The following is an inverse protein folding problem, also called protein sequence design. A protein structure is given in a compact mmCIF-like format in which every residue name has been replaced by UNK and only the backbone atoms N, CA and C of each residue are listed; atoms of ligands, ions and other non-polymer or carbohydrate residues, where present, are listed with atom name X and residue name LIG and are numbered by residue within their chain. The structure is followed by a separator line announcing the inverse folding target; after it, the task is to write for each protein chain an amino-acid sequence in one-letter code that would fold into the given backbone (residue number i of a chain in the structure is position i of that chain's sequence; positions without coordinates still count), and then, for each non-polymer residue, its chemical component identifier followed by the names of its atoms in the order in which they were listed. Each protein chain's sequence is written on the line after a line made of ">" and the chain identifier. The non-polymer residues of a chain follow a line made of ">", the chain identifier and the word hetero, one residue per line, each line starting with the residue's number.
data_IF_067452935258
#
_entry.id   IF_067452935258
#
_cell.length_a   1.000
_cell.length_b   1.000
_cell.length_c   1.000
_cell.angle_alpha   90.00
_cell.angle_beta   90.00
_cell.angle_gamma   90.00
#
_symmetry.space_group_name_H-M   'P 1'
#
loop_
_entity.id
_entity.type
_entity.pdbx_description
1 polymer ?
#
# COMPACT_ATOMS: atom_id res chain seq x y z
N UNK A 1 31.35 29.50 -60.04
CA UNK A 1 29.88 30.02 -59.49
C UNK A 1 30.42 30.48 -58.17
N UNK A 2 30.20 31.89 -58.15
CA UNK A 2 29.76 33.02 -57.05
C UNK A 2 30.35 32.45 -55.51
N UNK A 3 31.64 33.13 -54.96
CA UNK A 3 31.46 34.42 -53.66
C UNK A 3 31.47 33.33 -52.43
N UNK A 4 32.09 33.16 -51.51
CA UNK A 4 31.69 34.52 -50.25
C UNK A 4 33.12 34.78 -49.69
N UNK A 5 33.76 35.71 -49.70
CA UNK A 5 34.63 36.33 -48.41
C UNK A 5 33.75 36.93 -47.84
N UNK A 6 33.66 36.97 -46.43
CA UNK A 6 33.35 37.22 -44.86
C UNK A 6 34.23 37.32 -44.05
N UNK A 7 35.07 38.32 -43.84
CA UNK A 7 35.28 39.54 -43.22
C UNK A 7 35.00 39.47 -41.16
N UNK A 8 35.74 39.35 -40.67
CA UNK A 8 36.28 39.49 -39.51
C UNK A 8 36.08 40.77 -38.84
N UNK A 9 34.91 41.31 -37.25
CA UNK A 9 34.46 42.18 -37.04
C UNK A 9 34.86 42.01 -35.95
N UNK A 10 36.02 42.55 -35.15
CA UNK A 10 36.06 43.27 -33.75
C UNK A 10 35.38 44.35 -32.97
N UNK A 11 34.64 44.08 -32.12
CA UNK A 11 34.10 45.49 -31.84
C UNK A 11 34.54 44.58 -30.21
N UNK A 12 34.49 46.35 -29.44
CA UNK A 12 35.11 46.21 -28.36
C UNK A 12 34.09 46.97 -27.26
N UNK A 13 34.47 46.15 -25.82
CA UNK A 13 33.74 47.04 -24.97
C UNK A 13 33.33 48.52 -24.39
N UNK A 14 32.19 48.95 -24.02
CA UNK A 14 32.43 49.65 -23.41
C UNK A 14 32.59 49.23 -21.55
N UNK A 15 33.04 49.71 -20.90
CA UNK A 15 32.48 49.77 -18.92
C UNK A 15 32.47 50.61 -18.80
N UNK A 16 31.43 50.68 -17.97
CA UNK A 16 31.01 51.14 -17.08
C UNK A 16 29.62 50.73 -15.93
N UNK A 17 29.23 50.89 -14.64
CA UNK A 17 29.59 51.84 -13.88
C UNK A 17 28.41 51.73 -12.80
N UNK A 18 28.44 51.23 -11.74
CA UNK A 18 27.94 50.87 -10.46
C UNK A 18 26.35 51.19 -9.84
N UNK A 19 26.23 49.99 -9.63
CA UNK A 19 25.03 50.64 -8.36
C UNK A 19 23.67 50.32 -8.14
N UNK A 20 22.52 49.33 -8.00
CA UNK A 20 21.99 49.05 -7.78
C UNK A 20 21.64 47.86 -7.48
N UNK A 21 22.32 47.34 -6.03
CA UNK A 21 21.77 45.94 -5.50
C UNK A 21 20.46 45.47 -5.08
N UNK A 22 19.33 45.28 -5.90
CA UNK A 22 18.23 44.81 -5.73
C UNK A 22 18.27 43.54 -4.96
N UNK A 23 18.71 42.95 -3.48
CA UNK A 23 17.88 42.06 -3.07
C UNK A 23 16.87 42.12 -3.44
N UNK A 24 16.36 41.34 -3.88
CA UNK A 24 15.29 40.27 -4.38
C UNK A 24 14.90 39.61 -3.06
N UNK A 25 14.05 39.39 -2.30
CA UNK A 25 14.08 38.40 -1.15
C UNK A 25 13.57 37.32 -1.57
N UNK A 26 14.96 36.30 -1.46
CA UNK A 26 14.54 35.33 -1.78
C UNK A 26 13.07 34.56 -1.43
N UNK A 27 12.22 34.61 -2.26
CA UNK A 27 11.18 33.37 -2.46
C UNK A 27 11.45 32.05 -1.79
N UNK A 28 11.68 31.83 -0.58
CA UNK A 28 11.78 30.59 -0.35
C UNK A 28 10.49 29.69 -0.25
N UNK A 29 11.19 28.89 -1.79
CA UNK A 29 9.73 27.94 -2.19
C UNK A 29 9.75 27.21 -0.71
N UNK A 30 8.58 27.39 -0.29
CA UNK A 30 8.14 26.33 0.89
C UNK A 30 7.71 25.37 -0.05
N UNK A 31 8.51 24.12 -0.18
CA UNK A 31 8.36 23.19 -0.62
C UNK A 31 7.58 22.29 0.48
N UNK A 32 6.25 22.44 0.06
CA UNK A 32 5.41 21.49 0.86
C UNK A 32 6.40 20.24 1.11
N UNK A 33 6.56 19.90 2.51
CA UNK A 33 7.22 18.43 3.23
C UNK A 33 6.44 17.16 2.09
N UNK A 34 7.25 16.27 1.85
CA UNK A 34 6.65 15.06 0.80
C UNK A 34 7.02 14.09 1.78
N UNK A 35 6.44 12.89 1.82
CA UNK A 35 6.61 11.56 2.59
C UNK A 35 6.83 10.33 1.51
N UNK A 36 7.40 9.58 1.21
CA UNK A 36 7.22 8.38 0.87
C UNK A 36 6.72 6.93 1.59
N UNK A 37 5.99 6.71 1.33
CA UNK A 37 5.20 5.42 2.20
C UNK A 37 4.76 4.12 0.91
N UNK A 38 6.01 3.28 1.68
CA UNK A 38 5.92 2.17 1.11
C UNK A 38 4.46 1.31 2.00
N UNK A 39 3.52 1.38 1.17
CA UNK A 39 2.48 0.36 2.41
C UNK A 39 1.65 -0.63 1.01
N UNK A 40 1.49 -1.91 2.43
CA UNK A 40 0.65 -2.87 1.44
C UNK A 40 -0.41 -2.70 0.78
N UNK A 41 -0.98 -3.37 -0.58
CA UNK A 41 -1.64 -2.92 -1.38
C UNK A 41 -3.50 -2.89 -0.82
N UNK A 42 -3.55 -3.58 0.22
CA UNK A 42 -4.79 -3.69 1.11
C UNK A 42 -4.90 -2.31 1.46
N UNK A 43 -4.23 -1.82 1.44
CA UNK A 43 -4.17 0.36 2.27
C UNK A 43 -4.66 1.20 1.64
N UNK A 44 -4.55 0.83 0.12
CA UNK A 44 -4.65 1.60 -0.72
C UNK A 44 -5.77 2.79 -0.63
N UNK A 45 -7.17 1.90 -0.59
CA UNK A 45 -8.27 2.98 -0.96
C UNK A 45 -8.50 3.74 1.04
N UNK A 46 -7.76 3.28 1.95
CA UNK A 46 -7.82 4.33 3.31
C UNK A 46 -6.73 5.18 2.72
N UNK A 47 -5.78 4.79 2.54
CA UNK A 47 -4.28 5.50 2.46
C UNK A 47 -4.74 7.01 1.42
N UNK A 48 -5.14 6.47 0.51
CA UNK A 48 -5.72 7.51 -0.72
C UNK A 48 -6.92 8.65 0.03
N UNK A 49 -7.57 7.84 0.77
CA UNK A 49 -8.40 8.96 1.83
C UNK A 49 -7.49 9.91 2.98
N UNK A 50 -6.68 9.24 3.19
CA UNK A 50 -5.76 9.67 4.23
C UNK A 50 -5.41 11.20 3.81
N UNK A 51 -4.22 10.93 2.39
CA UNK A 51 -4.01 11.76 1.97
C UNK A 51 -4.24 13.13 1.54
N UNK A 52 -6.00 13.05 1.10
CA UNK A 52 -6.71 14.27 0.84
C UNK A 52 -6.88 14.87 1.99
N UNK A 53 -6.86 14.40 3.62
CA UNK A 53 -6.91 15.12 4.38
C UNK A 53 -5.17 15.55 4.76
N UNK A 54 -4.20 14.97 4.33
CA UNK A 54 -3.18 15.96 4.77
C UNK A 54 -2.75 17.19 4.66
N UNK A 55 -2.30 18.05 5.43
CA UNK A 55 -1.76 19.38 4.62
C UNK A 55 -0.24 19.06 3.98
N UNK A 56 -0.03 18.46 3.76
CA UNK A 56 1.40 18.34 3.13
C UNK A 56 1.04 17.09 2.12
N UNK A 57 2.38 16.74 1.24
CA UNK A 57 2.47 15.91 0.14
C UNK A 57 2.49 14.41 0.46
N UNK A 58 1.82 13.38 0.48
CA UNK A 58 2.40 12.17 0.33
C UNK A 58 2.42 11.03 -1.19
N UNK A 59 3.18 10.71 -1.18
CA UNK A 59 3.63 9.55 -2.43
C UNK A 59 3.54 8.17 -1.98
N UNK A 60 3.04 7.58 -1.95
CA UNK A 60 2.46 6.13 -2.30
C UNK A 60 3.00 5.05 -3.18
N UNK A 61 3.98 4.01 -2.37
CA UNK A 61 3.94 2.97 -3.25
C UNK A 61 3.36 1.72 -2.86
N UNK A 62 2.11 1.69 -3.43
CA UNK A 62 1.13 -0.18 -3.32
C UNK A 62 1.95 -1.07 -3.68
N UNK A 63 2.29 -2.07 -3.16
CA UNK A 63 2.40 -3.43 -3.39
C UNK A 63 2.49 -4.61 -2.50
N UNK A 64 2.31 -5.92 -2.98
CA UNK A 64 2.67 -6.78 -2.13
C UNK A 64 3.88 -6.65 -0.93
N UNK A 65 3.16 -7.07 0.32
CA UNK A 65 4.13 -6.55 0.82
C UNK A 65 5.14 -6.87 1.01
N UNK A 66 5.14 -8.29 0.86
CA UNK A 66 7.02 -9.32 0.55
C UNK A 66 7.67 -8.20 -0.33
N UNK A 67 7.36 -7.79 -1.77
CA UNK A 67 7.91 -7.06 -2.69
C UNK A 67 8.26 -5.61 -2.36
N UNK A 68 7.42 -5.14 -0.96
CA UNK A 68 7.81 -3.54 -0.84
C UNK A 68 8.84 -4.10 0.66
N UNK A 69 9.05 -5.31 1.11
CA UNK A 69 10.09 -5.91 2.01
C UNK A 69 11.26 -6.12 1.17
N UNK A 70 11.34 -6.80 0.56
CA UNK A 70 12.69 -6.88 -0.72
C UNK A 70 13.06 -5.26 -1.51
N UNK A 71 12.18 -4.81 -1.88
CA UNK A 71 13.06 -3.39 -2.45
C UNK A 71 13.62 -2.68 -0.94
N UNK A 72 12.89 -2.49 -0.13
CA UNK A 72 13.29 -1.92 1.12
C UNK A 72 14.85 -2.56 1.46
N UNK A 73 14.82 -3.99 1.43
CA UNK A 73 16.18 -4.59 2.03
C UNK A 73 17.23 -4.73 0.68
N UNK A 74 16.97 -3.85 -0.68
CA UNK A 74 17.80 -4.03 -1.85
C UNK A 74 18.11 -2.58 -1.94
N UNK A 75 17.88 -1.53 -1.13
CA UNK A 75 18.16 -0.42 -0.84
C UNK A 75 17.25 1.28 -1.25
N UNK A 76 15.48 0.58 -1.38
CA UNK A 76 15.00 1.10 -2.20
C UNK A 76 14.58 2.52 -1.28
N UNK A 77 14.57 3.76 -1.63
CA UNK A 77 14.39 4.86 -0.33
C UNK A 77 12.74 4.91 -0.50
N UNK A 78 12.52 5.00 0.86
CA UNK A 78 11.32 5.72 1.78
C UNK A 78 11.04 5.96 2.66
N UNK A 79 10.31 7.01 3.47
CA UNK A 79 10.17 7.44 4.49
C UNK A 79 9.36 6.40 5.67
N UNK A 80 8.28 5.78 5.64
CA UNK A 80 7.34 5.31 6.09
C UNK A 80 7.05 3.71 5.46
N UNK A 81 6.95 2.90 6.39
CA UNK A 81 6.72 1.69 5.85
C UNK A 81 5.16 0.91 6.49
N UNK A 82 4.13 0.72 6.17
CA UNK A 82 3.22 0.18 6.24
C UNK A 82 3.06 -1.15 5.88
N UNK A 83 3.06 -2.53 6.73
CA UNK A 83 2.83 -3.48 6.49
C UNK A 83 1.86 -4.78 6.59
N UNK A 84 1.20 -5.52 5.87
CA UNK A 84 -0.03 -6.19 6.24
C UNK A 84 0.37 -7.39 7.34
N UNK A 85 1.69 -7.56 8.14
CA UNK A 85 1.66 -8.36 9.17
C UNK A 85 3.22 -8.19 9.72
N UNK A 86 3.36 -8.48 10.93
CA UNK A 86 4.55 -8.20 11.59
C UNK A 86 5.81 -9.15 11.32
N UNK A 87 5.42 -10.18 10.23
CA UNK A 87 6.67 -11.13 9.94
C UNK A 87 7.61 -10.51 9.00
N UNK A 88 7.17 -9.75 8.25
CA UNK A 88 7.99 -8.71 7.43
C UNK A 88 8.16 -7.30 8.22
N UNK A 89 7.62 -6.61 8.98
CA UNK A 89 8.10 -5.74 9.58
C UNK A 89 9.17 -5.76 10.45
N UNK A 90 9.33 -7.33 11.20
CA UNK A 90 9.91 -8.01 12.15
C UNK A 90 11.17 -7.89 11.26
N UNK A 91 11.00 -8.65 9.90
CA UNK A 91 12.14 -8.94 8.92
C UNK A 91 13.22 -7.43 8.46
N UNK A 92 12.32 -6.31 8.31
CA UNK A 92 13.06 -4.71 8.13
C UNK A 92 13.40 -4.27 9.64
N UNK A 93 12.76 -4.63 10.54
CA UNK A 93 13.80 -4.47 12.18
C UNK A 93 14.91 -4.97 12.31
N UNK A 94 15.41 -6.27 12.11
CA UNK A 94 16.29 -7.26 11.82
C UNK A 94 17.43 -6.54 11.04
N UNK A 95 17.20 -6.16 9.61
CA UNK A 95 17.76 -5.57 8.73
C UNK A 95 18.28 -4.34 9.57
N UNK A 96 17.89 -3.71 10.80
CA UNK A 96 18.62 -2.78 10.95
C UNK A 96 17.69 -1.36 9.97
N UNK A 97 16.63 -1.70 9.19
CA UNK A 97 16.23 -0.32 8.38
C UNK A 97 15.07 0.58 9.10
N UNK A 98 14.45 0.25 10.29
CA UNK A 98 13.16 0.10 10.79
C UNK A 98 14.17 1.35 12.06
N UNK A 99 13.55 2.70 11.92
CA UNK A 99 13.59 3.58 12.95
C UNK A 99 13.35 3.45 14.60
N UNK A 100 12.44 3.26 14.23
CA UNK A 100 11.84 3.41 15.77
C UNK A 100 10.95 2.14 15.62
N UNK A 101 10.13 1.51 17.31
CA UNK A 101 9.34 0.39 17.28
C UNK A 101 8.41 0.51 16.31
N UNK A 102 7.73 -0.43 16.13
CA UNK A 102 6.34 -0.18 15.15
C UNK A 102 5.20 -0.39 15.58
N UNK A 103 4.54 0.29 15.43
CA UNK A 103 2.56 0.44 16.11
C UNK A 103 2.31 -0.16 14.84
N UNK A 104 1.35 -0.96 15.73
CA UNK A 104 0.17 -1.65 15.72
C UNK A 104 -1.07 -0.35 14.78
N UNK A 105 -1.37 -0.43 13.80
CA UNK A 105 -2.64 0.94 13.40
C UNK A 105 -4.00 0.28 13.33
N UNK A 106 -3.90 -0.71 12.60
CA UNK A 106 -5.39 -1.21 12.02
C UNK A 106 -4.80 -3.24 12.08
N UNK A 107 -6.10 -3.45 12.71
CA UNK A 107 -6.51 -5.33 12.13
C UNK A 107 -7.04 -5.25 11.30
N UNK A 108 -7.25 -6.56 10.44
CA UNK A 108 -8.20 -6.73 9.48
C UNK A 108 -8.50 -8.36 9.66
N UNK A 109 -9.71 -8.80 9.30
CA UNK A 109 -10.16 -10.37 8.89
C UNK A 109 -10.39 -10.78 7.21
N UNK A 110 -10.28 -12.47 7.21
CA UNK A 110 -10.19 -12.37 6.28
C UNK A 110 -12.09 -12.81 5.72
N UNK A 111 -12.19 -12.52 4.44
CA UNK A 111 -13.68 -12.73 3.86
C UNK A 111 -13.52 -13.45 2.77
N UNK A 112 -14.33 -14.70 2.74
CA UNK A 112 -14.53 -14.86 1.09
C UNK A 112 -15.19 -14.02 -0.03
N UNK A 113 -14.43 -13.42 -1.07
CA UNK A 113 -15.12 -12.48 -1.80
C UNK A 113 -15.90 -13.71 -2.57
N UNK A 114 -17.17 -13.05 -3.36
CA UNK A 114 -17.82 -13.95 -4.52
C UNK A 114 -18.64 -12.94 -5.59
N UNK A 115 -18.95 -13.33 -6.22
CA UNK A 115 -19.40 -12.44 -7.43
C UNK A 115 -21.13 -11.91 -6.96
N UNK A 116 -21.18 -10.53 -7.07
CA UNK A 116 -22.55 -9.58 -6.52
C UNK A 116 -23.81 -10.98 -6.88
N UNK A 117 -24.54 -11.21 -5.66
CA UNK A 117 -25.99 -12.23 -5.51
C UNK A 117 -25.66 -13.48 -4.71
N UNK A 118 -24.18 -13.90 -4.86
CA UNK A 118 -23.52 -15.24 -4.69
C UNK A 118 -24.37 -16.19 -5.53
N UNK A 119 -23.92 -16.36 -6.97
CA UNK A 119 -25.02 -17.19 -7.64
C UNK A 119 -24.34 -18.67 -7.48
N UNK A 120 -22.99 -19.15 -6.84
CA UNK A 120 -22.87 -20.07 -6.67
C UNK A 120 -22.95 -21.02 -4.95
N UNK A 121 -23.78 -19.80 -4.30
CA UNK A 121 -23.96 -20.44 -3.01
C UNK A 121 -22.98 -20.59 -2.10
N UNK A 122 -21.94 -19.83 -2.39
CA UNK A 122 -20.73 -20.23 -0.98
C UNK A 122 -21.10 -19.69 0.19
N UNK A 123 -21.42 -20.39 1.16
CA UNK A 123 -21.42 -20.12 2.73
C UNK A 123 -20.21 -20.46 3.75
N UNK A 124 -19.31 -20.77 3.71
CA UNK A 124 -18.38 -21.20 3.96
C UNK A 124 -17.09 -21.53 3.38
N UNK A 125 -15.65 -21.64 3.84
CA UNK A 125 -14.45 -22.08 3.74
C UNK A 125 -14.74 -23.51 3.35
N UNK A 126 -15.44 -24.24 3.94
CA UNK A 126 -15.54 -25.82 2.86
C UNK A 126 -16.43 -25.86 1.80
N UNK A 127 -17.14 -24.79 1.29
CA UNK A 127 -17.44 -24.98 0.13
C UNK A 127 -16.57 -24.54 -1.24
N UNK A 128 -15.50 -23.89 -0.39
CA UNK A 128 -14.69 -23.49 -1.55
C UNK A 128 -13.74 -24.97 -2.25
N UNK A 129 -14.30 -25.76 -1.82
CA UNK A 129 -13.39 -27.27 -2.09
C UNK A 129 -14.48 -28.11 -3.04
N UNK A 130 -15.49 -27.38 -3.46
CA UNK A 130 -16.50 -28.30 -4.07
C UNK A 130 -16.05 -28.07 -5.73
N UNK A 131 -16.01 -29.04 -6.37
CA UNK A 131 -15.89 -29.62 -7.83
C UNK A 131 -16.94 -28.22 -8.69
N UNK A 132 -15.94 -27.84 -10.11
CA UNK A 132 -16.53 -27.48 -10.69
C UNK A 132 -16.67 -25.80 -10.11
N UNK A 133 -15.97 -25.30 -9.27
CA UNK A 133 -15.49 -24.01 -8.39
C UNK A 133 -14.46 -23.16 -9.04
N UNK A 134 -13.92 -21.87 -9.91
CA UNK A 134 -12.72 -21.16 -10.04
C UNK A 134 -12.63 -20.72 -8.72
N UNK A 135 -12.02 -20.88 -7.89
CA UNK A 135 -11.24 -20.49 -6.66
C UNK A 135 -9.73 -19.06 -7.00
N UNK A 136 -9.43 -18.43 -6.88
CA UNK A 136 -8.24 -18.12 -6.73
C UNK A 136 -7.91 -17.44 -5.48
N UNK A 137 -6.69 -17.42 -4.62
CA UNK A 137 -6.09 -17.38 -3.65
C UNK A 137 -4.90 -16.36 -3.73
N UNK A 138 -4.92 -15.77 -2.83
CA UNK A 138 -3.37 -15.25 -2.78
C UNK A 138 -2.01 -15.36 -2.80
N UNK A 139 -0.86 -15.92 -3.13
CA UNK A 139 0.37 -16.93 -2.99
C UNK A 139 0.90 -16.46 -1.56
N UNK A 140 1.32 -17.62 -1.15
CA UNK A 140 1.60 -18.21 0.22
C UNK A 140 3.05 -17.20 0.32
N UNK A 141 3.59 -16.64 -0.83
CA UNK A 141 4.80 -15.90 -0.49
C UNK A 141 4.25 -14.38 0.10
N UNK A 142 2.69 -14.10 0.38
CA UNK A 142 2.17 -12.96 0.64
C UNK A 142 1.35 -12.77 1.95
N UNK A 143 1.32 -11.76 2.56
CA UNK A 143 0.36 -11.63 3.89
C UNK A 143 -0.89 -12.62 3.97
N UNK A 144 -1.64 -12.07 2.84
CA UNK A 144 -2.80 -12.66 2.65
C UNK A 144 -2.86 -14.21 2.57
N UNK A 145 -2.17 -14.58 1.65
CA UNK A 145 -1.90 -16.12 1.28
C UNK A 145 -1.77 -16.89 2.89
N UNK A 146 -0.65 -16.38 3.17
CA UNK A 146 -0.35 -17.08 4.66
C UNK A 146 -1.74 -17.32 5.55
N UNK A 147 -2.11 -16.13 6.03
CA UNK A 147 -3.57 -16.05 6.75
C UNK A 147 -4.66 -16.87 6.22
N UNK A 148 -4.68 -17.23 4.33
CA UNK A 148 -5.64 -18.21 3.85
C UNK A 148 -5.17 -19.58 4.47
N UNK A 149 -4.42 -19.69 4.30
CA UNK A 149 -3.61 -21.11 4.52
C UNK A 149 -3.79 -21.21 6.05
N UNK A 150 -3.31 -20.75 6.68
CA UNK A 150 -3.71 -20.86 8.21
C UNK A 150 -4.96 -20.70 8.35
N UNK A 151 -5.83 -20.30 7.76
CA UNK A 151 -7.82 -20.06 7.80
C UNK A 151 -8.23 -21.19 7.41
N UNK A 152 -7.59 -22.29 6.08
CA UNK A 152 -8.01 -23.64 5.73
C UNK A 152 -7.36 -24.08 6.67
N UNK A 153 -6.23 -24.33 7.45
CA UNK A 153 -5.83 -25.39 7.77
C UNK A 153 -7.05 -25.33 9.37
N UNK A 154 -7.02 -24.32 9.55
CA UNK A 154 -8.31 -24.37 10.89
C UNK A 154 -9.47 -24.87 10.40
N UNK A 155 -9.89 -24.83 9.45
CA UNK A 155 -11.03 -25.18 8.90
C UNK A 155 -10.95 -26.52 8.06
N UNK A 156 -9.58 -27.07 8.52
CA UNK A 156 -9.42 -28.79 7.92
C UNK A 156 -10.45 -28.57 6.71
N UNK A 157 -10.05 -27.84 5.32
CA UNK A 157 -10.16 -27.52 4.50
C UNK A 157 -8.96 -27.76 3.26
N UNK A 158 -9.20 -28.07 2.27
CA UNK A 158 -8.52 -27.99 1.21
C UNK A 158 -9.07 -27.49 -0.22
N UNK A 159 -8.16 -26.54 -0.33
CA UNK A 159 -9.03 -25.90 -2.02
C UNK A 159 -7.39 -25.93 -3.10
N UNK A 160 -7.61 -26.64 -3.91
CA UNK A 160 -6.92 -26.46 -4.90
C UNK A 160 -7.27 -25.13 -5.86
N UNK A 161 -6.33 -24.09 -5.69
CA UNK A 161 -6.39 -23.21 -6.78
C UNK A 161 -6.08 -22.91 -8.16
N UNK A 162 -6.95 -22.47 -8.49
CA UNK A 162 -6.61 -21.81 -10.37
C UNK A 162 -5.54 -21.08 -10.48
N UNK A 163 -5.28 -19.63 -10.02
CA UNK A 163 -4.20 -19.36 -9.50
C UNK A 163 -4.01 -18.71 -8.33
N UNK A 164 -2.21 -18.38 -8.20
CA UNK A 164 -2.11 -17.98 -7.11
C UNK A 164 -1.84 -16.53 -7.42
N UNK A 165 -2.38 -15.25 -6.60
CA UNK A 165 -1.94 -14.15 -6.98
C UNK A 165 -0.91 -13.38 -5.72
N UNK A 166 0.22 -12.45 -6.62
CA UNK A 166 1.25 -12.04 -5.38
C UNK A 166 0.46 -11.06 -4.64
N UNK A 167 -0.61 -10.09 -5.03
CA UNK A 167 -1.68 -9.42 -4.27
C UNK A 167 -3.02 -9.40 -4.01
N UNK A 168 -3.44 -9.18 -3.26
CA UNK A 168 -5.06 -9.44 -2.82
C UNK A 168 -5.71 -8.83 -3.49
N UNK A 169 -5.37 -7.79 -3.96
CA UNK A 169 -6.20 -6.70 -4.87
C UNK A 169 -6.24 -7.21 -6.49
N UNK A 170 -5.64 -8.44 -6.80
CA UNK A 170 -5.64 -9.09 -7.94
C UNK A 170 -6.35 -10.42 -7.55
N UNK A 171 -6.22 -10.93 -6.33
CA UNK A 171 -7.35 -11.89 -6.14
C UNK A 171 -8.94 -11.12 -6.16
N UNK A 172 -9.07 -10.40 -5.40
CA UNK A 172 -10.46 -9.14 -5.50
C UNK A 172 -10.99 -9.15 -6.79
N UNK A 173 -9.64 -8.03 -7.69
CA UNK A 173 -10.36 -8.30 -9.43
C UNK A 173 -11.21 -9.61 -9.91
N UNK A 174 -9.89 -10.13 -10.03
CA UNK A 174 -10.57 -11.74 -10.95
C UNK A 174 -11.74 -12.25 -10.25
N UNK A 175 -12.25 -11.84 -8.87
CA UNK A 175 -14.11 -12.39 -8.86
C UNK A 175 -14.83 -11.41 -9.36
N UNK A 176 -14.52 -9.77 -8.99
CA UNK A 176 -15.17 -8.73 -9.46
C UNK A 176 -15.58 -8.90 -11.21
N UNK A 177 -14.14 -8.96 -11.97
CA UNK A 177 -14.79 -9.31 -13.26
C UNK A 177 -15.08 -11.00 -13.62
N UNK A 178 -15.93 -11.94 -13.11
CA UNK A 178 -15.85 -12.86 -13.31
C UNK A 178 -14.93 -14.36 -13.63
N UNK A 179 -13.49 -13.97 -13.71
CA UNK A 179 -12.38 -14.63 -13.90
C UNK A 179 -12.25 -15.80 -12.80
N UNK A 180 -13.24 -15.48 -11.60
CA UNK A 180 -13.02 -16.65 -11.01
C UNK A 180 -14.67 -15.99 -9.77
N UNK A 181 -14.85 -17.31 -9.59
CA UNK A 181 -15.97 -17.66 -8.47
C UNK A 181 -16.07 -17.22 -7.45
N UNK A 182 -14.63 -17.18 -6.41
CA UNK A 182 -14.00 -17.22 -5.26
C UNK A 182 -13.25 -17.08 -4.92
N UNK A 183 -12.45 -15.56 -3.95
CA UNK A 183 -11.42 -16.15 -3.59
C UNK A 183 -11.47 -15.54 -2.13
N UNK A 184 -10.13 -15.48 -1.43
CA UNK A 184 -10.04 -15.59 -0.08
C UNK A 184 -9.45 -13.66 0.10
N UNK A 185 -9.84 -12.93 0.48
CA UNK A 185 -9.14 -11.41 0.88
C UNK A 185 -9.65 -11.04 2.27
N UNK A 186 -9.33 -10.14 2.05
CA UNK A 186 -9.87 -9.18 3.59
C UNK A 186 -10.84 -8.71 3.28
N UNK A 187 -11.64 -8.41 4.80
CA UNK A 187 -13.09 -7.51 4.86
C UNK A 187 -12.84 -6.03 4.32
N UNK A 188 -11.84 -5.31 4.41
CA UNK A 188 -11.52 -4.38 4.48
C UNK A 188 -11.11 -4.49 2.25
N UNK A 189 -11.25 -5.46 1.69
CA UNK A 189 -11.02 -5.56 0.15
C UNK A 189 -12.47 -5.33 -0.60
N UNK A 190 -13.64 -6.19 0.06
CA UNK A 190 -14.78 -6.19 0.00
C UNK A 190 -15.32 -5.22 0.27
N UNK A 191 -15.56 -4.28 1.31
CA UNK A 191 -15.74 -2.97 2.02
C UNK A 191 -15.62 -2.31 0.76
N UNK A 192 -14.54 -2.09 0.51
CA UNK A 192 -13.44 -0.55 -0.75
C UNK A 192 -14.05 -0.86 -2.17
N UNK A 193 -14.39 -2.35 -2.36
CA UNK A 193 -14.83 -2.78 -3.99
C UNK A 193 -16.10 -1.93 -4.69
N UNK A 194 -17.04 -2.24 -3.62
CA UNK A 194 -18.18 -2.14 -4.35
C UNK A 194 -18.81 -3.06 -5.77
N UNK A 195 -18.26 -3.82 -6.03
CA UNK A 195 -18.29 -5.11 -6.59
C UNK A 195 -18.27 -6.41 -6.64
N UNK A 196 -17.53 -6.89 -5.02
CA UNK A 196 -18.23 -8.13 -4.58
C UNK A 196 -18.77 -7.77 -3.70
N UNK A 197 -19.39 -9.34 -3.35
CA UNK A 197 -20.00 -9.89 -2.01
C UNK A 197 -19.07 -9.86 -0.89
N UNK A 198 -19.32 -10.25 0.30
CA UNK A 198 -18.55 -10.88 1.04
C UNK A 198 -19.10 -12.31 1.66
N UNK A 199 -18.63 -13.60 2.27
CA UNK A 199 -19.21 -14.58 2.58
C UNK A 199 -17.71 -14.61 4.11
N UNK A 200 -18.61 -14.08 5.62
CA UNK A 200 -17.54 -14.12 6.47
C UNK A 200 -16.98 -15.22 6.53
N UNK A 201 -15.93 -15.49 7.28
CA UNK A 201 -15.54 -16.48 7.89
C UNK A 201 -15.46 -16.13 9.32
N UNK A 202 -16.01 -17.56 9.97
CA UNK A 202 -16.34 -17.73 11.11
C UNK A 202 -14.78 -18.00 11.92
N UNK A 203 -15.09 -16.66 13.11
CA UNK A 203 -13.81 -16.35 13.99
C UNK A 203 -12.91 -17.67 14.63
N UNK A 204 -13.93 -18.60 14.92
CA UNK A 204 -13.29 -20.26 15.20
C UNK A 204 -11.99 -20.68 13.49
N UNK A 205 -12.40 -20.19 12.83
CA UNK A 205 -11.60 -20.52 11.41
C UNK A 205 -10.72 -18.71 10.98
N UNK A 206 -10.84 -17.98 11.66
CA UNK A 206 -10.63 -17.08 11.08
C UNK A 206 -9.26 -16.78 11.39
N UNK A 207 -8.57 -15.42 10.61
CA UNK A 207 -6.79 -15.34 11.23
C UNK A 207 -7.29 -13.74 11.03
N UNK A 208 -6.66 -13.18 12.16
CA UNK A 208 -6.71 -11.52 12.31
C UNK A 208 -5.15 -10.84 12.20
N UNK A 209 -5.31 -10.36 11.32
CA UNK A 209 -4.21 -9.94 10.28
C UNK A 209 -3.53 -8.41 11.04
N UNK A 210 -2.29 -8.37 11.96
CA UNK A 210 -2.10 -7.00 12.48
C UNK A 210 -1.48 -6.28 11.25
N UNK A 211 -1.92 -4.93 11.16
CA UNK A 211 -0.74 -3.89 10.24
C UNK A 211 -0.06 -2.87 10.98
N UNK A 212 1.16 -3.21 11.11
CA UNK A 212 2.04 -2.05 11.77
C UNK A 212 2.53 -1.32 10.95
N UNK A 213 2.64 -0.54 11.27
CA UNK A 213 3.57 1.02 10.68
C UNK A 213 5.09 1.80 11.29
N UNK A 214 5.76 2.02 10.39
CA UNK A 214 7.33 2.46 11.29
C UNK A 214 8.02 3.31 10.55
N UNK A 215 8.29 3.99 10.93
CA UNK A 215 9.65 5.20 10.32
C UNK A 215 10.73 4.47 9.63
N UNK A 216 11.01 4.00 8.47
CA UNK A 216 12.41 4.17 8.44
C UNK A 216 13.68 4.66 8.67
N UNK A 217 14.77 4.20 8.67
CA UNK A 217 16.10 4.30 9.56
C UNK A 217 16.36 5.75 8.69
N UNK A 218 16.98 5.46 7.15
CA UNK A 218 17.35 6.08 6.46
C UNK A 218 16.06 7.27 5.54
N UNK A 219 14.96 7.17 6.05
CA UNK A 219 13.79 8.46 5.99
C UNK A 219 14.82 9.94 5.80
N UNK A 220 14.56 10.02 4.46
CA UNK A 220 14.56 11.34 4.14
C UNK A 220 13.59 12.97 4.87
N UNK A 221 12.88 12.39 5.12
CA UNK A 221 12.02 13.27 5.62
C UNK A 221 11.10 12.87 6.93
N UNK A 222 11.76 12.47 8.16
CA UNK A 222 11.40 12.11 9.48
C UNK A 222 10.24 13.10 9.65
N UNK A 223 10.13 13.97 9.37
CA UNK A 223 9.14 15.13 10.11
C UNK A 223 8.02 14.89 9.23
N UNK A 224 7.83 14.37 8.02
CA UNK A 224 6.72 14.00 7.13
C UNK A 224 6.38 12.74 7.66
N UNK A 225 6.75 12.03 7.95
CA UNK A 225 6.73 10.85 8.33
C UNK A 225 6.60 10.91 10.03
N UNK A 226 6.79 11.57 10.36
CA UNK A 226 5.78 11.43 12.34
C UNK A 226 4.91 11.91 11.97
N UNK A 227 4.28 13.04 10.81
CA UNK A 227 3.23 13.89 10.94
C UNK A 227 2.28 12.55 10.06
N UNK A 228 2.64 11.99 9.48
CA UNK A 228 2.14 10.90 8.45
C UNK A 228 1.34 9.67 9.30
N UNK A 229 2.49 9.45 10.34
CA UNK A 229 2.15 8.32 11.21
C UNK A 229 1.17 8.56 12.40
N UNK A 230 1.18 9.68 12.67
CA UNK A 230 0.41 10.53 13.72
C UNK A 230 -1.03 10.80 13.35
N UNK A 231 -0.96 11.17 12.16
CA UNK A 231 -2.44 11.32 11.17
C UNK A 231 -2.98 10.08 10.98
N UNK A 232 -2.31 8.75 11.35
CA UNK A 232 -2.71 7.66 10.42
C UNK A 232 -3.03 7.05 11.50
N UNK A 233 -2.88 7.09 13.27
CA UNK A 233 -3.00 6.67 14.77
C UNK A 233 -4.26 7.97 15.28
N UNK A 234 -4.34 9.18 14.37
CA UNK A 234 -5.49 9.97 14.60
C UNK A 234 -6.85 9.36 14.99
N UNK A 235 -7.73 9.87 15.15
CA UNK A 235 -9.31 10.21 15.37
C UNK A 235 -9.64 10.03 13.90
N UNK A 236 -9.00 10.96 13.16
CA UNK A 236 -9.84 10.87 11.51
C UNK A 236 -8.93 10.21 10.99
N UNK A 237 -7.54 9.09 11.17
CA UNK A 237 -7.27 8.57 10.27
C UNK A 237 -7.54 7.33 10.97
N UNK A 238 -8.15 6.68 12.01
CA UNK A 238 -8.36 5.85 12.95
C UNK A 238 -10.38 5.44 12.28
N UNK A 239 -10.89 6.80 12.14
CA UNK A 239 -12.20 6.78 11.18
C UNK A 239 -12.45 6.01 9.76
N UNK A 240 -11.17 6.80 9.21
CA UNK A 240 -11.11 6.82 7.48
C UNK A 240 -10.78 5.03 7.74
N UNK A 241 -9.68 4.61 8.32
CA UNK A 241 -9.59 3.48 8.12
C UNK A 241 -10.73 1.75 8.73
N UNK A 242 -11.46 2.73 9.66
CA UNK A 242 -12.92 1.65 10.19
C UNK A 242 -13.65 2.06 9.29
N UNK A 243 -14.28 2.82 8.25
CA UNK A 243 -15.11 3.12 7.23
C UNK A 243 -14.60 2.23 5.63
N UNK A 244 -13.04 2.24 5.94
CA UNK A 244 -13.04 1.19 4.54
C UNK A 244 -12.73 -0.18 5.30
N UNK A 245 -12.79 -0.54 6.29
CA UNK A 245 -13.18 -2.04 6.68
C UNK A 245 -12.18 -2.53 7.57
N UNK A 246 -11.02 -1.99 8.06
CA UNK A 246 -10.30 -2.31 9.04
C UNK A 246 -10.81 -2.30 10.56
N UNK A 247 -10.50 -3.18 11.36
CA UNK A 247 -10.29 -2.80 13.13
C UNK A 247 -9.50 -1.93 14.17
N UNK A 248 -10.30 -1.29 14.37
CA UNK A 248 -9.06 -0.64 15.43
C UNK A 248 -7.77 -1.85 16.16
N UNK A 249 -6.64 -1.03 16.41
CA UNK A 249 -5.72 -1.63 16.95
C UNK A 249 -5.48 -2.33 18.41
#
# INVERSE_FOLDING_TARGET
>A
MIRALILIALVALPACGSSANECSPQVSCYVKPKVTVFAAASLQPAFDKIAERLHFSATFNYAGTQTLTSQLTQGAQADVFASADTAHMTTLQHAGLIQDAPQVFAHNRLEIAVANGNPKAIHSLADLARGGLVVVLADPSVPAGQYTQQALAKAGVTVKPASLELQVTAVLNKVAVGEADAGIVYVSNVVTSGKVDGVAIPDSQNVIAAYPIATLKDAQNKGAATDFIGFVLSPDGQSILKAAGFESA
#
